data_IF_307971771506
#
_entry.id   IF_307971771506
#
_cell.length_a   1.000
_cell.length_b   1.000
_cell.length_c   1.000
_cell.angle_alpha   90.00
_cell.angle_beta   90.00
_cell.angle_gamma   90.00
#
_symmetry.space_group_name_H-M   'P 1'
#
loop_
_entity.id
_entity.type
_entity.pdbx_description
1 polymer ?
#
# COMPACT_ATOMS: atom_id res chain seq x y z
N UNK A 1 1.28 14.50 -28.96
CA UNK A 1 1.38 14.05 -27.10
C UNK A 1 1.04 12.80 -26.92
N UNK A 2 -0.39 12.14 -27.30
CA UNK A 2 -0.13 10.49 -26.68
C UNK A 2 0.88 9.55 -27.21
N UNK A 3 1.71 9.91 -28.54
CA UNK A 3 2.61 9.45 -28.97
C UNK A 3 4.23 9.09 -28.04
N UNK A 4 3.88 10.59 -27.48
CA UNK A 4 5.16 10.87 -26.62
C UNK A 4 4.96 10.00 -24.89
N UNK A 5 4.11 10.28 -24.96
CA UNK A 5 3.57 9.95 -23.31
C UNK A 5 3.59 7.76 -23.54
N UNK A 6 2.92 7.76 -24.50
CA UNK A 6 3.23 6.05 -24.59
C UNK A 6 4.89 5.30 -24.36
N UNK A 7 5.41 6.18 -25.29
CA UNK A 7 7.09 5.91 -25.47
C UNK A 7 7.70 6.07 -23.81
N UNK A 8 7.45 6.88 -23.19
CA UNK A 8 7.93 7.19 -22.00
C UNK A 8 7.45 6.21 -21.18
N UNK A 9 6.07 5.70 -20.95
CA UNK A 9 5.50 4.89 -19.86
C UNK A 9 6.15 3.11 -20.80
N UNK A 10 6.51 3.45 -21.52
CA UNK A 10 7.53 2.00 -22.25
C UNK A 10 8.92 1.81 -21.26
N UNK A 11 9.70 3.05 -21.38
CA UNK A 11 10.87 3.49 -21.04
C UNK A 11 11.20 3.17 -19.42
N UNK A 12 9.84 3.45 -18.55
CA UNK A 12 10.14 3.62 -17.24
C UNK A 12 9.85 2.02 -16.88
N UNK A 13 8.59 1.05 -17.73
CA UNK A 13 8.46 -0.07 -17.16
C UNK A 13 9.56 -0.84 -17.95
N UNK A 14 11.09 -1.36 -17.52
CA UNK A 14 12.44 -2.14 -17.88
C UNK A 14 12.24 -2.87 -16.77
N UNK A 15 12.07 -4.22 -17.29
CA UNK A 15 12.33 -5.45 -16.36
C UNK A 15 12.57 -5.88 -14.71
N UNK A 16 12.90 -4.90 -13.94
CA UNK A 16 12.91 -4.52 -12.45
C UNK A 16 12.48 -4.03 -11.84
N UNK A 17 11.61 -2.87 -12.41
CA UNK A 17 10.49 -2.06 -11.63
C UNK A 17 9.07 -2.49 -12.15
N UNK A 18 7.80 -2.86 -11.00
CA UNK A 18 6.44 -3.33 -11.01
C UNK A 18 6.13 -2.01 -10.91
N UNK A 19 5.12 -1.41 -11.61
CA UNK A 19 4.45 -0.35 -11.91
C UNK A 19 2.67 -0.63 -11.41
N UNK A 20 2.14 -0.23 -10.87
CA UNK A 20 0.49 -0.37 -10.44
C UNK A 20 0.28 1.13 -9.83
N UNK A 21 -0.80 1.29 -10.73
CA UNK A 21 -2.21 2.81 -10.36
C UNK A 21 -3.05 2.28 -9.68
N UNK A 22 -3.48 2.81 -7.97
CA UNK A 22 -4.64 2.76 -7.19
C UNK A 22 -5.10 4.13 -7.32
N UNK A 23 -6.42 3.16 -7.96
CA UNK A 23 -7.12 4.76 -8.23
C UNK A 23 -8.41 4.55 -7.33
N UNK A 24 -9.71 5.80 -7.82
CA UNK A 24 -10.50 6.08 -7.17
C UNK A 24 -11.49 5.20 -7.37
N UNK A 25 -12.72 4.80 -6.64
CA UNK A 25 -13.44 3.27 -7.03
C UNK A 25 -14.41 3.56 -8.43
N UNK A 26 -14.43 5.18 -8.58
CA UNK A 26 -15.77 5.75 -10.44
C UNK A 26 -14.56 5.54 -11.17
N UNK A 27 -12.79 5.61 -11.26
CA UNK A 27 -12.42 5.13 -12.05
C UNK A 27 -11.42 3.85 -12.60
N UNK A 28 -12.20 2.82 -11.94
CA UNK A 28 -11.37 1.40 -11.94
C UNK A 28 -12.03 0.98 -13.25
N UNK A 29 -13.04 1.04 -13.69
CA UNK A 29 -13.35 1.14 -15.07
C UNK A 29 -13.05 1.58 -15.95
N UNK A 30 -12.27 2.91 -15.92
CA UNK A 30 -12.11 3.60 -16.84
C UNK A 30 -10.10 3.14 -16.56
N UNK A 31 -9.50 2.88 -16.00
CA UNK A 31 -8.20 1.94 -15.76
C UNK A 31 -8.07 0.91 -16.55
N UNK A 32 -9.44 -0.07 -16.16
CA UNK A 32 -9.38 -1.16 -16.57
C UNK A 32 -9.48 -0.96 -18.36
N UNK A 33 -10.65 -0.88 -19.01
CA UNK A 33 -10.83 -0.38 -20.15
C UNK A 33 -9.42 0.02 -21.17
N UNK A 34 -8.91 1.25 -20.43
CA UNK A 34 -7.30 1.36 -21.07
C UNK A 34 -6.04 0.82 -20.75
N UNK A 35 -5.92 -0.46 -19.67
CA UNK A 35 -4.87 -1.41 -19.93
C UNK A 35 -5.27 -2.80 -20.66
N UNK A 36 -6.59 -3.11 -20.60
CA UNK A 36 -6.60 -3.78 -21.81
C UNK A 36 -6.46 -3.93 -23.31
N UNK A 37 -7.46 -2.33 -23.51
CA UNK A 37 -7.57 -2.19 -24.91
C UNK A 37 -6.33 -1.43 -25.39
N UNK A 38 -5.50 -1.26 -24.50
CA UNK A 38 -3.61 -0.51 -24.59
C UNK A 38 -2.77 -1.19 -24.56
N UNK A 39 -3.19 -2.91 -24.40
CA UNK A 39 -2.01 -3.73 -23.35
C UNK A 39 -1.02 -3.08 -22.76
N UNK A 40 -1.45 -2.45 -21.75
CA UNK A 40 -0.22 -1.62 -21.22
C UNK A 40 0.16 -2.67 -20.03
N UNK A 41 1.82 -2.71 -19.87
CA UNK A 41 2.74 -3.46 -18.98
C UNK A 41 2.07 -3.03 -17.71
N UNK A 42 1.27 -2.07 -17.18
CA UNK A 42 1.28 -1.57 -16.17
C UNK A 42 0.34 -2.91 -15.00
N UNK A 43 -0.29 -2.78 -13.84
CA UNK A 43 -1.06 -3.09 -12.88
C UNK A 43 -2.06 -1.72 -12.30
N UNK A 44 -3.43 -2.42 -11.84
CA UNK A 44 -4.26 -1.62 -11.14
C UNK A 44 -4.75 -1.89 -10.00
N UNK A 45 -5.37 -1.32 -9.20
CA UNK A 45 -5.65 -1.65 -8.02
C UNK A 45 -6.79 -0.53 -7.62
N UNK A 46 -7.43 -0.29 -6.30
CA UNK A 46 -8.23 0.11 -5.47
C UNK A 46 -7.54 0.66 -4.60
N UNK A 47 -7.98 2.24 -3.95
CA UNK A 47 -7.68 2.92 -2.88
C UNK A 47 -7.99 2.41 -1.63
N UNK A 48 -9.12 1.55 -1.72
CA UNK A 48 -9.77 0.67 -0.22
C UNK A 48 -10.58 -0.51 -0.72
N UNK A 49 -10.63 -1.40 0.29
CA UNK A 49 -11.57 -2.52 -0.04
C UNK A 49 -12.49 -2.61 1.37
N UNK A 50 -13.91 -3.18 1.43
CA UNK A 50 -14.27 -3.35 2.36
C UNK A 50 -13.97 -4.69 3.21
N UNK A 51 -14.39 -5.29 4.80
CA UNK A 51 -13.42 -6.13 5.12
C UNK A 51 -14.91 -7.12 5.22
N UNK A 52 -15.99 -7.07 4.53
CA UNK A 52 -17.00 -7.61 4.22
C UNK A 52 -17.11 -8.20 2.85
N UNK A 53 -17.26 -9.23 2.54
CA UNK A 53 -18.10 -9.71 1.07
C UNK A 53 -19.08 -9.43 0.64
N UNK A 54 -20.25 -9.95 1.02
CA UNK A 54 -21.24 -9.51 0.59
C UNK A 54 -22.56 -9.58 1.79
N UNK A 55 -23.71 -8.82 1.41
CA UNK A 55 -24.72 -8.49 2.29
C UNK A 55 -25.11 -7.30 2.25
N UNK A 56 -25.89 -6.42 3.48
CA UNK A 56 -26.73 -4.80 3.35
C UNK A 56 -25.53 -4.42 3.96
N UNK A 57 -24.72 -3.72 2.95
CA UNK A 57 -23.19 -2.83 3.45
C UNK A 57 -23.04 -1.40 2.37
N UNK A 58 -24.41 -1.01 2.46
CA UNK A 58 -24.73 0.21 1.61
C UNK A 58 -23.20 1.05 1.50
N UNK A 59 -22.98 0.98 0.18
CA UNK A 59 -21.51 2.00 -0.35
C UNK A 59 -20.60 1.34 0.26
N UNK A 60 -20.10 0.44 0.23
CA UNK A 60 -19.34 -0.67 0.62
C UNK A 60 -19.19 -0.87 -0.61
N UNK A 61 -17.16 -1.29 -1.55
CA UNK A 61 -17.04 -1.77 -2.26
C UNK A 61 -16.29 -3.20 -1.76
N UNK A 62 -16.35 -4.48 -2.41
CA UNK A 62 -16.47 -5.55 -1.54
C UNK A 62 -15.20 -6.30 -2.46
N UNK A 63 -14.01 -6.88 -1.70
CA UNK A 63 -13.35 -7.79 -2.83
C UNK A 63 -13.49 -8.52 -3.80
N UNK A 64 -14.56 -9.00 -3.35
CA UNK A 64 -15.55 -10.13 -4.93
C UNK A 64 -15.52 -8.84 -6.33
N UNK A 65 -16.19 -7.50 -6.01
CA UNK A 65 -15.96 -6.83 -6.68
C UNK A 65 -14.99 -6.24 -7.63
N UNK A 66 -13.61 -6.15 -6.70
CA UNK A 66 -12.83 -5.05 -7.11
C UNK A 66 -11.84 -6.26 -8.14
N UNK A 67 -11.94 -7.54 -7.76
CA UNK A 67 -11.59 -9.16 -7.96
C UNK A 67 -12.64 -9.24 -9.87
N UNK A 68 -13.29 -8.64 -9.72
CA UNK A 68 -14.38 -8.82 -11.29
C UNK A 68 -14.02 -7.63 -12.16
N UNK A 69 -13.11 -6.62 -11.84
CA UNK A 69 -12.59 -5.60 -12.36
C UNK A 69 -11.49 -5.75 -13.01
N UNK A 70 -10.65 -7.16 -12.47
CA UNK A 70 -9.23 -6.88 -12.57
C UNK A 70 -8.16 -6.62 -11.70
N UNK A 71 -8.99 -6.09 -10.71
CA UNK A 71 -7.84 -5.49 -9.46
C UNK A 71 -6.64 -6.93 -8.76
N UNK A 72 -5.95 -6.06 -8.94
CA UNK A 72 -4.08 -7.39 -8.96
C UNK A 72 -3.82 -6.26 -7.28
N UNK A 73 -4.10 -5.18 -6.97
CA UNK A 73 -4.10 -3.86 -5.24
C UNK A 73 -4.64 -3.95 -4.97
N UNK A 74 -4.95 -3.50 -3.60
CA UNK A 74 -5.69 -2.91 -2.61
C UNK A 74 -4.66 -2.15 -1.89
N UNK A 75 -4.72 -0.92 -1.61
CA UNK A 75 -4.45 -0.05 -0.84
C UNK A 75 -5.68 -0.23 0.75
N UNK A 76 -4.53 -0.30 1.67
CA UNK A 76 -5.40 -0.44 3.22
C UNK A 76 -4.78 -0.05 3.83
N UNK A 77 -5.41 0.83 5.21
CA UNK A 77 -5.09 1.50 6.21
C UNK A 77 -4.32 3.30 5.96
N UNK A 78 -4.42 3.52 4.80
CA UNK A 78 -4.02 5.02 4.39
C UNK A 78 -4.38 5.73 5.37
N UNK A 79 -3.11 6.65 5.79
CA UNK A 79 -3.19 7.52 6.58
C UNK A 79 -4.78 8.47 7.03
N UNK A 80 -4.75 9.23 5.88
CA UNK A 80 -6.68 9.76 5.42
C UNK A 80 -7.46 8.58 5.83
N UNK A 81 -7.15 7.04 5.70
CA UNK A 81 -8.35 6.44 6.35
C UNK A 81 -8.79 6.24 7.40
N UNK A 82 -7.26 5.92 8.22
CA UNK A 82 -7.18 6.16 9.83
C UNK A 82 -7.74 7.25 10.49
N UNK A 83 -7.54 8.62 9.94
CA UNK A 83 -7.77 9.59 10.26
C UNK A 83 -9.30 9.78 10.29
N UNK A 84 -9.94 10.36 9.29
CA UNK A 84 -10.98 10.00 8.87
C UNK A 84 -12.05 9.56 8.63
N UNK A 85 -11.96 8.26 8.88
CA UNK A 85 -12.81 6.93 8.81
C UNK A 85 -12.98 6.15 9.88
N UNK A 86 -11.65 6.68 10.98
CA UNK A 86 -11.18 5.85 12.50
C UNK A 86 -11.18 4.11 12.23
N UNK A 87 -10.13 4.20 11.05
CA UNK A 87 -9.69 2.96 10.66
C UNK A 87 -9.10 2.52 11.55
N UNK A 88 -9.45 1.14 12.53
CA UNK A 88 -8.33 0.90 13.40
C UNK A 88 -7.38 -0.33 12.44
N UNK A 89 -6.34 -0.87 13.26
CA UNK A 89 -5.13 -1.66 12.60
C UNK A 89 -6.06 -2.89 12.61
N UNK A 90 -6.79 -3.46 13.47
CA UNK A 90 -7.64 -4.77 13.33
C UNK A 90 -8.51 -4.75 12.00
N UNK A 91 -8.86 -3.77 11.96
CA UNK A 91 -9.90 -3.38 10.69
C UNK A 91 -9.15 -3.51 9.47
N UNK A 92 -8.28 -2.38 9.16
CA UNK A 92 -6.84 -2.27 8.31
C UNK A 92 -6.25 -4.16 8.04
N UNK A 93 -6.15 -5.17 8.95
CA UNK A 93 -5.61 -6.50 8.90
C UNK A 93 -6.74 -7.27 8.08
N UNK A 94 -8.49 -7.52 8.80
CA UNK A 94 -9.08 -7.54 8.52
C UNK A 94 -8.96 -7.41 6.76
N UNK A 95 -8.96 -6.04 6.18
CA UNK A 95 -9.26 -5.66 5.06
C UNK A 95 -7.76 -6.44 4.05
N UNK A 96 -6.84 -6.35 4.69
CA UNK A 96 -5.76 -7.52 3.85
C UNK A 96 -6.00 -8.49 4.32
N UNK A 97 -6.23 -9.08 5.06
CA UNK A 97 -7.08 -10.72 4.96
C UNK A 97 -7.81 -10.94 3.66
N UNK A 98 -8.58 -9.89 3.66
CA UNK A 98 -9.91 -9.74 2.57
C UNK A 98 -9.41 -9.80 1.37
N UNK A 99 -8.40 -8.83 0.86
CA UNK A 99 -7.98 -8.66 -0.45
C UNK A 99 -6.91 -9.94 -0.79
N UNK A 100 -6.10 -10.55 0.54
CA UNK A 100 -5.59 -11.76 0.00
C UNK A 100 -5.91 -12.86 -0.28
N UNK A 101 -7.47 -13.34 0.22
CA UNK A 101 -8.43 -14.29 -0.33
C UNK A 101 -8.91 -14.25 -1.23
N UNK A 102 -9.14 -12.58 -1.68
CA UNK A 102 -9.71 -12.78 -3.70
C UNK A 102 -8.21 -12.81 -4.30
N UNK A 103 -7.24 -13.00 -4.09
CA UNK A 103 -6.11 -13.15 -5.39
C UNK A 103 -5.68 -11.58 -4.90
N UNK A 104 -5.60 -10.40 -4.62
CA UNK A 104 -5.29 -9.19 -4.37
C UNK A 104 -4.39 -9.04 -3.71
N UNK A 105 -2.68 -8.68 -4.03
CA UNK A 105 -1.96 -7.87 -2.65
C UNK A 105 -2.04 -6.81 -2.33
N UNK A 106 -2.59 -6.63 -0.97
CA UNK A 106 -2.53 -5.57 -0.17
C UNK A 106 -1.64 -4.65 -0.29
N UNK A 107 -1.22 -3.24 0.14
CA UNK A 107 -0.62 -2.59 0.42
C UNK A 107 -0.82 -1.72 1.66
N UNK A 108 -0.18 -2.28 2.69
CA UNK A 108 -0.62 -1.92 3.89
C UNK A 108 0.07 -0.72 4.16
N UNK A 109 -0.12 0.36 4.97
CA UNK A 109 0.41 1.50 4.84
C UNK A 109 0.09 2.17 6.30
N UNK A 110 1.30 2.33 7.01
CA UNK A 110 1.61 2.55 8.34
C UNK A 110 2.68 3.86 8.48
N UNK A 111 2.78 4.44 9.42
CA UNK A 111 3.35 5.62 10.33
C UNK A 111 3.15 6.49 11.17
N UNK A 112 3.98 7.29 11.71
CA UNK A 112 3.69 7.83 12.76
C UNK A 112 3.20 9.27 12.45
N UNK A 113 2.71 9.99 13.12
CA UNK A 113 1.94 11.50 13.27
C UNK A 113 3.24 12.27 13.96
N UNK A 114 3.69 13.80 13.71
CA UNK A 114 4.44 14.13 14.31
C UNK A 114 4.50 14.05 15.99
N UNK A 115 3.78 14.28 16.77
CA UNK A 115 3.91 14.11 18.12
C UNK A 115 4.49 12.81 18.67
N UNK A 116 4.23 11.60 17.85
CA UNK A 116 5.10 10.83 18.17
C UNK A 116 6.49 10.53 17.97
N UNK A 117 6.59 11.84 16.51
CA UNK A 117 8.05 11.43 15.89
C UNK A 117 9.19 12.58 16.91
N UNK A 118 8.17 13.49 17.66
CA UNK A 118 9.02 14.57 18.89
C UNK A 118 9.10 13.75 19.44
N UNK A 119 8.38 12.71 20.50
CA UNK A 119 8.89 12.12 21.48
C UNK A 119 9.87 11.26 21.25
N UNK A 120 10.24 10.73 20.05
CA UNK A 120 11.76 9.60 19.38
C UNK A 120 11.18 8.33 19.40
N UNK A 121 9.71 8.24 19.58
CA UNK A 121 8.55 6.58 19.94
C UNK A 121 8.59 6.26 18.49
N UNK A 122 8.91 6.93 17.38
CA UNK A 122 8.62 6.63 15.79
C UNK A 122 8.84 5.07 15.36
N UNK A 123 9.57 4.56 15.92
CA UNK A 123 10.16 3.44 15.68
C UNK A 123 9.15 2.28 15.70
N UNK A 124 9.05 2.36 17.70
CA UNK A 124 8.29 1.41 18.15
C UNK A 124 6.81 2.05 18.01
N UNK A 125 6.08 2.97 17.28
CA UNK A 125 4.98 3.17 17.01
C UNK A 125 4.87 2.35 15.63
N UNK A 126 5.47 2.24 14.64
CA UNK A 126 5.63 2.10 13.69
C UNK A 126 5.24 0.32 13.19
N UNK A 127 6.45 0.18 14.44
CA UNK A 127 6.04 -1.40 14.35
C UNK A 127 4.96 -2.03 15.28
N UNK A 128 4.54 -1.68 16.38
CA UNK A 128 3.24 -2.02 16.95
C UNK A 128 2.34 -1.52 16.10
N UNK A 129 2.05 -0.41 14.99
CA UNK A 129 0.89 -0.71 14.14
C UNK A 129 1.10 -1.36 13.02
N UNK A 130 2.17 -1.95 12.34
CA UNK A 130 2.65 -2.97 11.54
C UNK A 130 2.25 -4.38 11.82
N UNK A 131 2.74 -4.62 13.17
CA UNK A 131 2.62 -5.46 13.60
C UNK A 131 1.08 -6.16 13.74
N UNK A 132 0.50 -5.02 14.52
CA UNK A 132 -1.32 -5.04 14.48
C UNK A 132 -2.00 -5.19 12.96
N UNK A 133 -2.01 -4.38 12.07
CA UNK A 133 -2.06 -4.33 11.04
C UNK A 133 -2.07 -5.81 9.78
N UNK A 134 -0.93 -6.52 10.41
CA UNK A 134 -0.67 -7.95 9.85
C UNK A 134 -1.23 -8.84 10.43
N UNK A 135 -2.07 -8.63 11.67
CA UNK A 135 -2.44 -9.63 12.66
C UNK A 135 -3.04 -10.56 11.83
N UNK A 136 -2.74 -11.98 11.83
CA UNK A 136 -3.42 -13.13 10.92
C UNK A 136 -3.08 -13.36 10.03
N UNK A 137 -1.98 -12.67 9.73
CA UNK A 137 -1.60 -13.12 7.88
C UNK A 137 -0.58 -13.86 8.43
N UNK A 138 -0.23 -15.36 7.50
CA UNK A 138 0.29 -16.32 7.49
C UNK A 138 1.99 -16.07 6.79
N UNK A 139 3.25 -16.65 7.01
CA UNK A 139 4.37 -16.47 5.85
C UNK A 139 4.26 -16.50 4.53
N UNK A 140 2.79 -17.23 4.13
CA UNK A 140 2.74 -16.93 2.18
C UNK A 140 1.72 -15.60 2.10
N UNK A 141 1.15 -15.58 2.77
CA UNK A 141 0.05 -14.34 2.43
C UNK A 141 1.04 -12.72 3.22
N UNK A 142 1.79 -13.07 3.96
CA UNK A 142 2.87 -12.01 4.15
C UNK A 142 3.99 -11.57 2.89
N UNK A 143 4.40 -12.81 2.27
CA UNK A 143 5.29 -12.81 1.02
C UNK A 143 4.21 -11.91 -0.29
N UNK A 144 3.22 -12.38 -0.15
CA UNK A 144 2.34 -11.54 -1.38
C UNK A 144 2.00 -10.27 -0.32
N UNK A 145 2.34 -9.43 0.35
CA UNK A 145 1.95 -8.06 0.82
C UNK A 145 3.05 -6.99 0.72
N UNK A 146 2.29 -5.62 1.07
CA UNK A 146 3.09 -4.68 0.33
C UNK A 146 3.07 -4.11 1.73
N UNK A 147 4.44 -3.54 2.10
CA UNK A 147 3.96 -1.96 2.77
C UNK A 147 4.60 -1.06 2.85
N UNK A 148 4.10 -0.28 3.18
CA UNK A 148 3.65 1.43 2.61
C UNK A 148 4.08 1.93 3.55
N UNK A 149 5.65 2.73 4.05
CA UNK A 149 5.79 3.76 5.36
C UNK A 149 5.42 5.17 4.55
N UNK A 150 4.58 5.15 5.14
CA UNK A 150 3.85 7.09 5.37
C UNK A 150 4.44 7.90 6.71
N UNK A 151 5.46 8.82 6.50
CA UNK A 151 5.54 9.44 7.59
C UNK A 151 4.64 11.08 7.56
N UNK A 152 3.92 10.39 8.09
CA UNK A 152 2.58 11.31 7.71
C UNK A 152 2.85 12.72 8.48
N UNK A 153 3.89 13.01 9.22
CA UNK A 153 4.37 14.59 9.85
C UNK A 153 5.00 15.05 8.24
N UNK A 154 5.26 13.96 7.33
CA UNK A 154 5.84 14.94 6.33
C UNK A 154 4.82 15.28 5.18
N UNK A 155 3.55 14.47 5.30
CA UNK A 155 2.45 14.72 4.71
C UNK A 155 2.03 16.12 4.33
N UNK A 156 1.86 16.91 3.10
CA UNK A 156 1.09 18.10 3.35
C UNK A 156 1.22 19.67 4.28
N UNK A 157 2.50 19.21 4.88
CA UNK A 157 2.87 20.28 6.07
C UNK A 157 4.14 20.75 5.80
N UNK A 158 5.09 20.70 4.24
CA UNK A 158 6.21 21.39 4.00
C UNK A 158 7.24 20.70 4.65
N UNK A 159 7.39 19.68 5.67
CA UNK A 159 8.44 19.04 6.38
C UNK A 159 8.52 17.96 5.28
N UNK A 160 10.10 17.51 5.33
CA UNK A 160 10.33 16.45 4.39
C UNK A 160 11.26 15.36 5.03
N UNK A 161 10.94 13.87 4.95
CA UNK A 161 11.88 13.37 5.82
C UNK A 161 13.25 13.14 4.90
N UNK A 162 14.63 12.95 5.53
CA UNK A 162 15.35 12.42 4.95
C UNK A 162 15.51 10.91 4.48
N UNK A 163 16.17 10.79 3.44
CA UNK A 163 16.67 9.21 3.42
C UNK A 163 17.07 8.33 4.36
N UNK A 164 17.96 9.04 5.51
CA UNK A 164 17.78 8.54 6.43
C UNK A 164 16.74 8.06 7.62
N UNK A 165 15.55 9.57 7.75
CA UNK A 165 14.80 8.78 8.28
C UNK A 165 14.17 7.91 7.41
N UNK A 166 13.98 7.69 6.60
CA UNK A 166 12.84 6.80 5.75
C UNK A 166 13.63 5.34 5.61
N UNK A 167 14.80 5.17 5.54
CA UNK A 167 15.82 4.00 5.86
C UNK A 167 15.92 3.69 7.25
N UNK A 168 15.69 4.25 8.52
CA UNK A 168 15.57 4.02 9.28
C UNK A 168 14.37 3.18 10.18
N UNK A 169 13.53 3.54 9.76
CA UNK A 169 11.71 3.32 9.64
C UNK A 169 11.76 2.01 8.42
N UNK A 170 12.26 1.86 7.18
CA UNK A 170 12.01 0.97 6.74
C UNK A 170 12.55 -0.16 7.11
N UNK A 171 14.04 0.10 7.60
CA UNK A 171 14.75 -1.30 8.27
C UNK A 171 13.92 -1.84 9.48
N UNK A 172 13.54 -0.97 10.41
CA UNK A 172 12.70 -1.73 11.35
C UNK A 172 11.62 -2.19 11.06
N UNK A 173 10.62 -1.89 10.11
CA UNK A 173 9.52 -2.63 9.49
C UNK A 173 9.94 -4.03 8.35
N UNK A 174 11.52 -4.14 8.25
CA UNK A 174 11.82 -5.65 7.68
C UNK A 174 12.08 -6.06 8.82
N UNK A 175 12.99 -5.34 9.70
CA UNK A 175 13.17 -6.87 10.65
C UNK A 175 11.87 -7.30 11.47
N UNK A 176 10.95 -6.25 12.14
CA UNK A 176 9.45 -7.15 12.51
C UNK A 176 9.38 -7.82 11.50
N UNK A 177 9.15 -7.87 9.82
CA UNK A 177 8.67 -9.09 9.24
C UNK A 177 9.28 -10.95 9.18
N UNK A 178 10.89 -10.07 9.48
CA UNK A 178 11.68 -10.98 9.83
C UNK A 178 11.20 -11.77 10.90
N UNK A 179 11.12 -11.41 11.93
CA UNK A 179 10.20 -12.03 13.65
C UNK A 179 9.03 -12.39 13.34
N UNK A 180 8.04 -12.20 12.32
CA UNK A 180 6.65 -12.52 11.80
C UNK A 180 6.62 -13.59 11.17
N UNK A 181 7.62 -13.86 10.06
CA UNK A 181 7.88 -14.83 9.22
C UNK A 181 9.13 -15.37 9.49
N UNK A 182 10.21 -15.05 8.29
CA UNK A 182 11.31 -15.77 7.89
C UNK A 182 12.41 -14.58 7.36
N UNK A 183 13.43 -15.20 7.17
CA UNK A 183 14.48 -14.49 6.79
C UNK A 183 14.17 -14.03 4.73
N UNK A 184 13.65 -15.25 4.75
CA UNK A 184 13.00 -14.77 2.55
C UNK A 184 12.18 -14.28 2.38
N UNK A 185 11.35 -14.22 3.30
CA UNK A 185 9.77 -12.93 3.56
C UNK A 185 10.38 -11.87 4.13
N UNK A 186 11.58 -11.69 5.33
CA UNK A 186 11.64 -10.32 5.10
C UNK A 186 12.47 -9.29 3.89
N UNK A 187 13.55 -10.29 3.49
CA UNK A 187 14.32 -10.37 2.25
C UNK A 187 13.37 -9.91 0.78
N UNK A 188 12.42 -10.36 0.69
CA UNK A 188 11.68 -10.67 -0.56
C UNK A 188 10.59 -9.92 -0.31
N UNK A 189 9.84 -8.83 0.46
CA UNK A 189 8.90 -7.66 0.65
C UNK A 189 9.48 -6.79 0.17
N UNK A 190 8.28 -6.05 -0.30
CA UNK A 190 8.59 -4.72 -0.50
C UNK A 190 7.99 -3.84 0.36
N UNK A 191 9.07 -3.03 1.04
CA UNK A 191 8.74 -1.94 1.61
C UNK A 191 8.84 -0.56 0.93
N UNK A 192 7.72 0.19 0.45
CA UNK A 192 7.03 1.54 -0.24
C UNK A 192 7.72 2.64 0.54
N UNK A 193 8.08 3.75 0.27
CA UNK A 193 8.37 5.23 0.87
C UNK A 193 6.95 6.01 0.49
N UNK A 194 6.09 6.41 1.02
CA UNK A 194 4.77 7.03 1.00
C UNK A 194 5.32 8.42 1.11
N UNK A 195 5.65 8.87 1.17
CA UNK A 195 5.98 10.44 1.47
C UNK A 195 6.29 11.07 -0.14
N UNK A 196 6.62 12.43 -0.35
CA UNK A 196 6.76 13.46 -0.88
C UNK A 196 7.50 13.17 -1.46
N UNK A 197 7.80 12.37 -2.96
CA UNK A 197 9.25 11.87 -4.02
C UNK A 197 9.05 12.76 -4.86
N UNK A 198 9.78 13.47 -5.33
CA UNK A 198 10.31 14.40 -6.74
C UNK A 198 11.59 13.87 -7.02
N UNK A 199 11.14 14.49 -8.59
CA UNK A 199 12.55 13.43 -9.41
C UNK A 199 14.22 13.97 -9.02
N UNK A 200 14.44 15.45 -8.29
CA UNK A 200 15.54 15.57 -7.48
C UNK A 200 15.50 15.35 -6.28
N UNK A 201 14.90 14.42 -5.85
CA UNK A 201 14.77 13.65 -4.86
C UNK A 201 14.74 12.44 -4.34
N UNK A 202 14.70 11.63 -5.84
CA UNK A 202 14.96 10.05 -5.74
C UNK A 202 16.19 9.69 -5.62
#
# INVERSE_FOLDING_TARGET
LHLSIRRQRQMCIRDSVDVALTVPFTDLRSIQTLVEGDKLQITYGAQDVSANDNGAYTGEISATMLEKLGCTWVVVGHSERRQYHNESDELVAAKAKKALDHGMSPIVCVGEPLEVREEGKHVSFVEEQTRASLAGLNTEELSRTVIAYEPVWAIGTGKVASAEDAQEVCHAIRELVRELADDATADGIRILYGGSVKADTC
#
